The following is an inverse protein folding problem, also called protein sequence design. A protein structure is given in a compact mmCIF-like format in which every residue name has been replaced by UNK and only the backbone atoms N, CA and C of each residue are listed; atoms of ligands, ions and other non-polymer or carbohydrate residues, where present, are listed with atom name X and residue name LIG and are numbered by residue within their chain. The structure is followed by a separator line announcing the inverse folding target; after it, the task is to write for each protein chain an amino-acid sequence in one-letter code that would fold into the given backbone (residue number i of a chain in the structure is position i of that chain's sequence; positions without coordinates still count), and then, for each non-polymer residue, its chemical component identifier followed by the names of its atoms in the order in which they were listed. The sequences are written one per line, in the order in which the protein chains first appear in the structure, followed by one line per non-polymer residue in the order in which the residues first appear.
data_IF_802313172013
#
_entry.id   IF_802313172013
#
_cell.length_a   1.000
_cell.length_b   1.000
_cell.length_c   1.000
_cell.angle_alpha   90.00
_cell.angle_beta   90.00
_cell.angle_gamma   90.00
#
_symmetry.space_group_name_H-M   'P 1'
#
loop_
_entity.id
_entity.type
_entity.pdbx_description
1 polymer ?
#
# COMPACT_ATOMS: atom_id res chain seq x y z
N UNK A 1 -46.17 -0.47 -3.06
CA UNK A 1 -45.07 0.80 -3.37
C UNK A 1 -44.61 1.10 -1.50
N UNK A 2 -43.92 0.01 -1.17
CA UNK A 2 -43.31 -0.36 -0.03
C UNK A 2 -42.87 1.30 1.14
N UNK A 3 -43.78 0.95 2.46
CA UNK A 3 -42.95 2.40 3.64
C UNK A 3 -41.51 2.73 3.45
N UNK A 4 -40.70 1.76 2.78
CA UNK A 4 -39.03 1.90 2.72
C UNK A 4 -38.61 2.69 2.05
N UNK A 5 -38.99 2.30 0.73
CA UNK A 5 -38.97 3.86 -0.26
C UNK A 5 -39.34 5.34 0.37
N UNK A 6 -40.69 5.23 0.86
CA UNK A 6 -40.85 6.79 1.28
C UNK A 6 -40.00 7.26 3.15
N UNK A 7 -39.37 6.67 3.34
CA UNK A 7 -38.27 7.02 4.33
C UNK A 7 -36.64 7.53 3.26
N UNK A 8 -36.65 6.54 2.20
CA UNK A 8 -35.46 7.11 1.64
C UNK A 8 -35.71 8.24 1.13
N UNK A 9 -36.93 8.83 0.28
CA UNK A 9 -37.15 9.74 -0.54
C UNK A 9 -37.89 10.98 0.40
N UNK A 10 -38.16 10.77 1.73
CA UNK A 10 -38.08 11.97 2.67
C UNK A 10 -36.82 12.59 3.38
N UNK A 11 -35.85 11.35 3.38
CA UNK A 11 -34.15 11.94 3.63
C UNK A 11 -33.87 12.69 2.81
N UNK A 12 -33.78 11.99 1.93
CA UNK A 12 -33.10 13.13 0.20
C UNK A 12 -33.79 14.57 0.50
N UNK A 13 -35.42 14.59 1.28
CA UNK A 13 -35.85 15.88 0.69
C UNK A 13 -35.25 16.97 1.91
N UNK A 14 -34.93 16.38 2.95
CA UNK A 14 -34.03 16.84 4.13
C UNK A 14 -32.89 17.83 4.20
N UNK A 15 -32.37 16.83 3.06
CA UNK A 15 -31.10 17.45 2.72
C UNK A 15 -31.15 18.10 1.63
N UNK A 16 -31.62 18.17 0.81
CA UNK A 16 -31.75 19.09 0.26
C UNK A 16 -32.52 20.57 0.65
N UNK A 17 -33.27 20.37 1.41
CA UNK A 17 -33.92 21.59 2.83
C UNK A 17 -32.55 22.17 3.12
N UNK A 18 -31.42 21.72 3.48
CA UNK A 18 -30.72 22.15 4.67
C UNK A 18 -29.92 22.66 3.28
N UNK A 19 -29.31 22.79 2.46
CA UNK A 19 -28.60 23.23 1.53
C UNK A 19 -28.97 24.69 1.07
N UNK A 20 -30.11 24.70 0.77
CA UNK A 20 -30.90 26.32 0.02
C UNK A 20 -30.79 27.25 1.40
N UNK A 21 -30.28 27.46 2.52
CA UNK A 21 -30.85 28.15 3.56
C UNK A 21 -29.34 28.57 4.25
N UNK A 22 -27.77 27.96 3.49
CA UNK A 22 -26.73 28.57 4.30
C UNK A 22 -26.59 29.44 3.16
N UNK A 23 -27.14 31.18 3.45
CA UNK A 23 -26.33 32.11 2.61
C UNK A 23 -25.30 32.74 3.76
N UNK A 24 -23.80 31.89 3.09
CA UNK A 24 -22.35 31.78 3.82
C UNK A 24 -22.35 33.64 3.88
N UNK A 25 -22.00 34.03 4.57
CA UNK A 25 -21.03 35.25 4.50
C UNK A 25 -19.76 35.06 4.51
N UNK A 26 -19.28 35.74 3.75
CA UNK A 26 -18.11 35.37 3.15
C UNK A 26 -17.44 37.08 3.77
N UNK A 27 -15.99 36.87 4.42
CA UNK A 27 -15.39 38.24 4.78
C UNK A 27 -14.34 38.31 3.85
N UNK A 28 -14.38 39.04 3.42
CA UNK A 28 -13.43 40.42 2.70
C UNK A 28 -12.24 41.32 2.74
N UNK A 29 -11.18 40.98 3.02
CA UNK A 29 -9.96 42.11 3.22
C UNK A 29 -9.62 42.65 2.44
N UNK A 30 -10.14 44.19 2.03
CA UNK A 30 -9.23 45.13 1.04
C UNK A 30 -7.99 45.49 1.33
N UNK A 31 -7.44 45.97 0.29
CA UNK A 31 -5.63 46.36 0.56
C UNK A 31 -6.04 47.67 1.39
N UNK A 32 -6.75 48.29 1.80
CA UNK A 32 -6.70 49.48 2.22
C UNK A 32 -7.22 49.04 4.09
N UNK A 33 -7.18 47.61 4.37
CA UNK A 33 -7.33 47.09 5.56
C UNK A 33 -8.37 46.78 6.18
N UNK A 34 -9.69 47.60 5.68
CA UNK A 34 -11.15 47.47 5.58
C UNK A 34 -11.95 45.78 6.01
N UNK A 35 -12.50 45.23 6.26
CA UNK A 35 -13.28 44.13 6.53
C UNK A 35 -14.91 43.98 5.84
N UNK A 36 -14.88 43.56 4.84
CA UNK A 36 -16.07 43.64 4.23
C UNK A 36 -16.92 41.79 4.74
N UNK A 37 -18.08 41.73 5.06
CA UNK A 37 -19.15 40.70 5.11
C UNK A 37 -19.88 40.79 3.72
N UNK A 38 -19.96 40.01 2.78
CA UNK A 38 -20.72 39.55 1.68
C UNK A 38 -21.76 38.76 2.05
N UNK A 39 -22.96 38.72 1.65
CA UNK A 39 -23.88 38.06 1.92
C UNK A 39 -24.44 37.77 0.48
N UNK A 40 -24.72 37.29 -0.22
CA UNK A 40 -25.10 37.79 -1.62
C UNK A 40 -24.74 38.75 -2.44
N UNK A 41 -25.61 39.83 -2.53
CA UNK A 41 -25.24 41.08 -3.18
C UNK A 41 -25.08 42.39 -2.29
N UNK A 42 -24.97 42.08 -0.42
CA UNK A 42 -25.18 43.01 0.22
C UNK A 42 -23.49 42.81 0.53
N UNK A 43 -23.55 44.02 1.31
CA UNK A 43 -21.87 44.21 1.91
C UNK A 43 -22.15 44.74 3.12
N UNK A 44 -21.46 44.72 4.11
CA UNK A 44 -21.27 44.82 5.86
C UNK A 44 -20.09 45.37 6.36
N UNK A 45 -20.02 45.66 6.73
CA UNK A 45 -18.82 46.31 7.81
C UNK A 45 -19.28 46.41 9.56
N UNK A 46 -18.80 45.29 9.80
CA UNK A 46 -19.58 44.90 11.04
C UNK A 46 -20.84 44.18 11.12
N UNK A 47 -22.12 44.66 11.57
CA UNK A 47 -23.57 44.68 11.27
C UNK A 47 -24.28 45.73 10.64
N UNK A 48 -23.68 46.66 10.14
CA UNK A 48 -23.64 47.62 9.55
C UNK A 48 -23.62 47.19 7.88
N UNK A 49 -24.79 47.43 7.28
CA UNK A 49 -25.50 47.43 5.78
C UNK A 49 -24.73 48.92 4.71
N UNK A 50 -23.97 48.17 4.26
CA UNK A 50 -23.22 49.34 3.72
C UNK A 50 -23.18 49.66 2.03
N UNK A 51 -24.21 48.46 1.86
CA UNK A 51 -24.26 48.37 0.23
C UNK A 51 -24.95 49.66 -0.86
N UNK A 52 -25.67 50.44 -0.17
CA UNK A 52 -25.85 51.84 -1.10
C UNK A 52 -25.15 52.99 -0.80
N UNK A 53 -24.00 52.53 0.04
CA UNK A 53 -22.34 53.81 0.42
C UNK A 53 -21.64 53.26 -0.62
N UNK A 54 -21.32 52.09 -1.10
CA UNK A 54 -20.78 51.79 -1.97
C UNK A 54 -21.22 52.25 -3.58
N UNK A 55 -19.55 52.54 -4.16
CA UNK A 55 -20.06 52.86 -5.45
C UNK A 55 -19.59 51.40 -6.37
N UNK A 56 -20.47 51.45 -7.60
CA UNK A 56 -20.48 50.14 -8.57
C UNK A 56 -18.76 49.87 -8.47
N UNK A 57 -17.58 50.55 -8.89
CA UNK A 57 -16.62 50.28 -8.66
C UNK A 57 -16.06 49.20 -7.30
N UNK A 58 -16.31 50.19 -6.12
CA UNK A 58 -15.91 49.14 -4.87
C UNK A 58 -16.51 47.98 -4.85
N UNK A 59 -18.12 47.76 -5.34
CA UNK A 59 -18.79 46.41 -5.45
C UNK A 59 -18.30 45.66 -6.03
N UNK A 60 -17.62 45.86 -7.44
CA UNK A 60 -17.15 44.96 -8.13
C UNK A 60 -15.51 44.43 -7.67
N UNK A 61 -14.80 45.52 -6.86
CA UNK A 61 -13.38 45.43 -6.55
C UNK A 61 -13.65 44.40 -5.23
N UNK A 62 -14.28 44.43 -4.42
CA UNK A 62 -14.63 43.54 -3.15
C UNK A 62 -15.10 42.19 -4.02
N UNK A 63 -16.04 42.16 -4.91
CA UNK A 63 -16.47 41.01 -5.17
C UNK A 63 -15.67 40.09 -5.89
N UNK A 64 -14.35 40.18 -6.98
CA UNK A 64 -13.53 40.55 -7.54
C UNK A 64 -12.44 39.47 -6.43
N UNK A 65 -12.03 40.28 -5.20
CA UNK A 65 -11.02 39.98 -4.16
C UNK A 65 -11.96 38.78 -3.83
N UNK A 66 -12.93 38.40 -3.39
CA UNK A 66 -13.85 37.50 -2.71
C UNK A 66 -14.07 36.31 -4.28
N UNK A 67 -13.94 36.36 -5.21
CA UNK A 67 -13.71 35.36 -6.13
C UNK A 67 -12.31 35.09 -6.79
N UNK A 68 -11.57 35.49 -6.56
CA UNK A 68 -10.23 35.14 -7.04
C UNK A 68 -9.24 34.37 -4.89
N UNK A 69 -9.90 35.04 -3.85
CA UNK A 69 -9.90 33.81 -3.00
C UNK A 69 -10.69 32.51 -2.89
N UNK A 70 -12.10 32.55 -3.74
CA UNK A 70 -12.97 31.13 -3.81
C UNK A 70 -12.15 30.09 -4.80
N UNK A 71 -11.55 30.94 -5.72
CA UNK A 71 -11.01 29.88 -6.88
C UNK A 71 -9.64 29.87 -6.14
N UNK A 72 -8.86 30.45 -6.11
CA UNK A 72 -7.60 29.72 -4.80
C UNK A 72 -7.93 28.56 -4.12
N UNK A 73 -9.14 29.07 -2.73
CA UNK A 73 -9.36 27.82 -2.33
C UNK A 73 -9.87 26.61 -3.13
N UNK A 74 -10.53 26.23 -4.03
CA UNK A 74 -11.09 25.44 -4.66
C UNK A 74 -9.66 24.64 -5.49
N UNK A 75 -8.87 25.25 -5.60
CA UNK A 75 -7.30 25.42 -6.79
C UNK A 75 -6.94 24.12 -5.53
N UNK A 76 -6.69 24.95 -3.82
CA UNK A 76 -5.82 24.21 -2.64
C UNK A 76 -6.40 22.87 -2.66
N UNK A 77 -8.27 22.89 -2.97
CA UNK A 77 -9.01 21.54 -2.27
C UNK A 77 -8.60 20.39 -3.46
N UNK A 78 -8.59 21.05 -4.86
CA UNK A 78 -8.44 20.18 -6.02
C UNK A 78 -6.60 19.53 -5.79
N UNK A 79 -5.76 20.22 -5.18
CA UNK A 79 -4.18 20.07 -5.83
C UNK A 79 -4.38 18.70 -4.16
N UNK A 80 -4.73 19.42 -2.88
CA UNK A 80 -4.95 18.76 -1.63
C UNK A 80 -5.43 16.88 -2.27
N UNK A 81 -6.62 16.74 -2.62
CA UNK A 81 -7.15 15.70 -3.43
C UNK A 81 -6.12 15.02 -4.20
N UNK A 82 -5.52 15.55 -5.09
CA UNK A 82 -4.84 14.89 -6.07
C UNK A 82 -3.19 14.45 -4.79
N UNK A 83 -2.83 15.33 -4.16
CA UNK A 83 -1.47 14.81 -3.66
C UNK A 83 -1.96 13.82 -2.55
N UNK A 84 -3.55 13.42 -1.95
CA UNK A 84 -3.69 12.62 -1.20
C UNK A 84 -3.99 11.27 -1.95
N UNK A 85 -4.57 10.83 -3.34
CA UNK A 85 -4.77 10.38 -4.01
C UNK A 85 -3.04 9.76 -4.37
N UNK A 86 -1.83 10.43 -4.72
CA UNK A 86 -0.90 10.31 -5.09
C UNK A 86 -0.31 9.15 -3.82
N UNK A 87 -0.52 9.64 -2.70
CA UNK A 87 0.00 9.18 -1.20
C UNK A 87 -0.76 8.05 -1.30
N UNK A 88 -2.30 7.63 -1.58
CA UNK A 88 -2.51 5.96 -1.50
C UNK A 88 -1.97 5.44 -2.69
N UNK A 89 -1.64 6.05 -3.58
CA UNK A 89 -1.11 4.98 -4.82
C UNK A 89 0.53 4.59 -4.01
N UNK A 90 1.15 5.63 -3.43
CA UNK A 90 2.56 5.05 -3.04
C UNK A 90 2.43 4.26 -1.75
N UNK A 91 1.12 4.55 -1.02
CA UNK A 91 1.10 3.58 -0.50
C UNK A 91 1.13 1.83 -0.46
N UNK A 92 0.21 1.80 -1.66
CA UNK A 92 -0.46 0.54 -2.51
C UNK A 92 1.16 0.01 -3.10
N UNK A 93 1.78 0.43 -3.59
CA UNK A 93 3.14 0.47 -4.16
C UNK A 93 3.94 -0.29 -3.06
N UNK A 94 3.85 0.35 -1.95
CA UNK A 94 5.16 0.37 -1.09
C UNK A 94 4.52 -1.24 -0.20
N UNK A 95 3.21 -1.55 -0.17
CA UNK A 95 3.21 -2.54 0.40
C UNK A 95 3.04 -3.78 -0.36
N UNK A 96 2.98 -3.29 -1.42
CA UNK A 96 3.41 -4.78 -3.20
C UNK A 96 4.51 -5.18 -3.28
N UNK A 97 5.75 -3.74 -2.56
CA UNK A 97 7.27 -4.28 -3.20
C UNK A 97 7.51 -4.92 -1.34
N UNK A 98 7.06 -4.84 -0.40
CA UNK A 98 6.80 -5.65 0.92
C UNK A 98 6.69 -6.98 0.89
N UNK A 99 5.30 -7.17 0.19
CA UNK A 99 5.13 -8.70 -0.09
C UNK A 99 5.85 -9.47 -0.78
N UNK A 100 6.53 -8.67 -2.40
CA UNK A 100 7.83 -9.27 -2.73
C UNK A 100 8.49 -9.27 -2.06
N UNK A 101 9.24 -8.41 -1.31
CA UNK A 101 10.90 -8.44 -0.39
C UNK A 101 10.12 -10.04 0.69
N UNK A 102 9.48 -10.14 1.25
CA UNK A 102 8.45 -10.89 2.01
C UNK A 102 9.00 -12.47 1.08
N UNK A 103 7.90 -12.61 -0.07
CA UNK A 103 8.62 -13.69 -1.21
C UNK A 103 9.73 -14.32 -1.52
N UNK A 104 10.95 -13.15 -1.87
CA UNK A 104 12.26 -13.23 -2.01
C UNK A 104 12.90 -14.07 -1.12
N UNK A 105 12.67 -13.60 0.06
CA UNK A 105 13.43 -13.66 1.56
C UNK A 105 12.69 -15.24 1.76
N UNK A 106 11.61 -15.57 1.59
CA UNK A 106 11.51 -16.94 1.75
C UNK A 106 12.27 -17.85 0.63
N UNK A 107 12.23 -17.62 -0.68
CA UNK A 107 12.28 -18.43 -1.44
C UNK A 107 14.18 -18.33 -1.07
N UNK A 108 14.41 -17.41 -0.90
CA UNK A 108 16.21 -17.46 -0.19
C UNK A 108 16.61 -18.45 1.00
N UNK A 109 15.91 -18.42 1.98
CA UNK A 109 15.52 -19.28 3.19
C UNK A 109 15.37 -20.62 2.71
N UNK A 110 14.46 -20.91 1.92
CA UNK A 110 14.56 -22.39 1.35
C UNK A 110 15.70 -22.89 0.16
N UNK A 111 15.89 -21.79 -0.61
CA UNK A 111 17.08 -22.04 -1.24
C UNK A 111 18.49 -22.43 -0.49
N UNK A 112 18.76 -21.76 0.42
CA UNK A 112 19.80 -22.33 1.30
C UNK A 112 19.69 -23.65 2.27
N UNK A 113 18.27 -23.66 2.51
CA UNK A 113 18.16 -25.29 3.19
C UNK A 113 18.22 -26.33 2.72
N UNK A 114 17.62 -26.00 0.88
CA UNK A 114 17.70 -27.40 0.29
C UNK A 114 19.55 -27.29 -0.48
N UNK A 115 20.18 -26.21 -0.36
CA UNK A 115 21.85 -26.45 -0.79
C UNK A 115 22.32 -27.12 0.93
N UNK A 116 22.10 -26.69 1.84
CA UNK A 116 23.12 -27.50 3.09
C UNK A 116 22.49 -29.01 2.91
N UNK A 117 20.93 -29.12 2.54
CA UNK A 117 20.65 -30.59 2.58
C UNK A 117 21.00 -31.52 1.62
N UNK A 118 21.21 -30.75 0.05
CA UNK A 118 21.85 -31.81 -0.71
C UNK A 118 23.04 -32.32 -0.49
N UNK A 119 24.61 -30.77 0.19
CA UNK A 119 25.61 -30.78 0.50
C UNK A 119 25.78 -32.23 1.72
N UNK A 120 24.87 -31.96 2.57
CA UNK A 120 24.90 -32.87 3.74
C UNK A 120 25.06 -34.43 3.23
N UNK A 121 23.86 -34.70 2.09
CA UNK A 121 23.56 -35.63 1.92
C UNK A 121 25.02 -36.55 0.84
N UNK A 122 25.32 -35.09 -0.12
CA UNK A 122 26.85 -35.38 -0.54
C UNK A 122 27.47 -36.16 0.10
N UNK A 123 27.86 -35.28 1.49
CA UNK A 123 29.38 -35.41 2.24
C UNK A 123 29.00 -36.99 3.27
N UNK A 124 27.77 -37.28 3.37
CA UNK A 124 27.02 -38.25 3.81
C UNK A 124 28.10 -39.62 2.98
N UNK A 125 27.34 -39.23 1.55
CA UNK A 125 27.38 -40.45 0.79
C UNK A 125 29.11 -40.80 0.28
N UNK A 126 29.70 -39.67 0.39
CA UNK A 126 31.33 -39.64 0.29
C UNK A 126 32.27 -40.34 1.68
N UNK A 127 31.23 -39.75 2.67
CA UNK A 127 32.25 -40.55 3.94
C UNK A 127 31.84 -41.97 3.90
N UNK A 128 30.20 -42.23 3.63
CA UNK A 128 30.03 -43.72 3.39
C UNK A 128 31.02 -45.04 2.32
N UNK A 129 31.51 -43.98 1.25
CA UNK A 129 31.75 -44.88 0.57
C UNK A 129 33.24 -45.19 0.93
N UNK A 130 34.08 -44.10 1.21
CA UNK A 130 35.12 -43.79 2.11
C UNK A 130 35.32 -44.92 2.78
N UNK A 131 34.49 -45.32 4.24
CA UNK A 131 34.51 -45.85 4.84
C UNK A 131 34.43 -47.49 4.57
N UNK A 132 33.65 -47.86 3.25
CA UNK A 132 33.52 -49.06 2.87
C UNK A 132 34.93 -49.13 1.92
N UNK A 133 35.23 -48.45 1.27
CA UNK A 133 36.90 -48.85 1.12
C UNK A 133 37.74 -49.44 1.44
N UNK A 134 38.04 -48.42 2.96
CA UNK A 134 39.30 -48.94 3.60
C UNK A 134 38.65 -50.07 4.76
N UNK A 135 37.39 -50.27 4.64
CA UNK A 135 37.22 -51.85 5.05
C UNK A 135 37.52 -52.86 4.55
N UNK A 136 37.15 -52.56 2.96
CA UNK A 136 37.66 -53.53 2.42
C UNK A 136 38.81 -53.70 1.21
N UNK A 137 39.90 -52.75 1.46
CA UNK A 137 41.05 -53.05 1.59
C UNK A 137 41.98 -53.49 2.58
N UNK A 138 41.57 -53.73 4.00
CA UNK A 138 41.71 -54.00 5.09
C UNK A 138 41.41 -55.60 5.57
N UNK A 139 40.37 -55.68 4.51
CA UNK A 139 40.12 -57.56 4.84
C UNK A 139 38.69 -57.82 6.07
N UNK A 140 38.59 -56.48 6.24
CA UNK A 140 37.51 -56.93 7.87
C UNK A 140 36.13 -56.53 7.39
N UNK A 141 35.42 -57.05 6.28
CA UNK A 141 34.04 -56.90 5.84
C UNK A 141 34.05 -58.71 5.66
N UNK A 142 32.96 -59.17 6.39
CA UNK A 142 32.18 -60.36 5.79
C UNK A 142 30.93 -60.30 4.91
N UNK A 143 30.77 -61.05 4.06
CA UNK A 143 29.89 -61.01 2.81
C UNK A 143 28.67 -60.37 3.08
N UNK A 144 27.84 -60.82 4.17
CA UNK A 144 26.64 -60.06 4.66
C UNK A 144 26.89 -58.43 5.14
N UNK A 145 28.03 -57.78 5.52
CA UNK A 145 28.35 -56.53 5.80
C UNK A 145 28.28 -56.06 4.61
N UNK A 146 29.14 -56.47 3.59
CA UNK A 146 29.54 -55.93 2.42
C UNK A 146 27.99 -55.28 1.29
N UNK A 147 26.44 -56.23 1.52
CA UNK A 147 25.64 -56.41 1.24
C UNK A 147 24.94 -55.08 2.14
N UNK A 148 25.07 -55.58 3.51
CA UNK A 148 24.29 -53.71 4.31
C UNK A 148 25.31 -52.40 3.76
N UNK A 149 26.20 -52.65 3.88
CA UNK A 149 27.19 -51.36 3.30
C UNK A 149 26.79 -50.90 1.79
N UNK A 150 26.53 -51.79 0.88
CA UNK A 150 26.30 -51.28 -0.60
C UNK A 150 24.67 -50.81 -0.51
N UNK A 151 23.96 -51.40 0.32
CA UNK A 151 22.18 -50.88 0.29
C UNK A 151 22.57 -49.59 0.90
N UNK A 152 22.90 -49.40 1.79
CA UNK A 152 23.01 -47.99 2.68
C UNK A 152 24.13 -47.03 1.85
N UNK A 153 25.17 -47.10 1.03
CA UNK A 153 25.12 -46.64 -0.04
C UNK A 153 24.29 -46.10 -1.31
N UNK A 154 23.82 -47.03 -1.41
CA UNK A 154 22.36 -47.04 -2.59
C UNK A 154 21.58 -45.98 -2.00
N UNK A 155 20.83 -46.27 -1.00
CA UNK A 155 20.19 -44.89 -0.12
C UNK A 155 20.49 -43.29 0.15
N UNK A 156 21.66 -43.54 0.11
CA UNK A 156 22.31 -42.09 0.70
C UNK A 156 22.35 -41.54 -0.89
N UNK A 157 22.97 -42.34 -1.87
CA UNK A 157 22.69 -42.15 -3.61
C UNK A 157 21.61 -41.53 -4.16
N UNK A 158 20.43 -42.39 -3.76
CA UNK A 158 18.97 -41.62 -3.64
C UNK A 158 18.31 -40.77 -2.96
N UNK A 159 19.35 -40.24 -1.58
CA UNK A 159 19.03 -39.41 -0.98
C UNK A 159 19.51 -37.49 -1.83
N UNK A 160 20.81 -38.02 -2.12
CA UNK A 160 21.38 -36.80 -3.22
C UNK A 160 20.61 -36.36 -4.46
N UNK A 161 19.91 -37.64 -4.95
CA UNK A 161 19.27 -37.15 -6.41
C UNK A 161 17.84 -36.65 -6.00
N UNK A 162 17.44 -36.50 -4.64
CA UNK A 162 16.00 -36.10 -4.35
C UNK A 162 16.31 -34.75 -4.10
N UNK A 163 17.55 -34.77 -3.05
CA UNK A 163 17.74 -33.49 -2.41
C UNK A 163 18.18 -32.44 -3.41
N UNK A 164 18.92 -32.81 -4.34
CA UNK A 164 19.42 -32.14 -5.81
C UNK A 164 18.09 -31.85 -6.37
N UNK A 165 17.13 -32.90 -6.97
CA UNK A 165 15.70 -32.34 -7.26
C UNK A 165 14.88 -31.51 -6.65
N UNK A 166 14.91 -31.00 -5.14
CA UNK A 166 14.40 -30.47 -4.37
C UNK A 166 15.17 -28.94 -4.68
N UNK A 167 16.54 -29.04 -4.28
CA UNK A 167 17.32 -27.48 -4.81
C UNK A 167 16.83 -27.09 -6.32
N UNK A 168 16.66 -28.15 -7.24
CA UNK A 168 17.18 -27.50 -8.39
C UNK A 168 15.27 -26.93 -8.79
N UNK A 169 14.41 -27.96 -8.05
CA UNK A 169 12.73 -26.85 -7.96
C UNK A 169 12.73 -26.09 -7.55
N UNK A 170 13.56 -25.13 -6.47
CA UNK A 170 13.26 -23.40 -5.59
C UNK A 170 13.91 -22.84 -6.75
N UNK A 171 15.19 -23.30 -7.54
CA UNK A 171 15.94 -22.03 -8.39
C UNK A 171 15.12 -21.78 -9.41
#
# INVERSE_FOLDING_TARGET
MTIRNFKQLASLFIILSILLSCGSTQKVIMDSGKVYSVKNNDFFIGEKNVTEELTSQQKSDIKSVLQDRLQAEEQRAEELENLNNQIKSLKDQIKTLEDKVETIQDKERNLEKAREAYIDAKMALITKEREFEKLKKNGNLSDKDKIDYEKDILKLREKVVETKKQLEAIR
#
